data_IF_416605161964
#
_entry.id   IF_416605161964
#
_cell.length_a   1.000
_cell.length_b   1.000
_cell.length_c   1.000
_cell.angle_alpha   90.00
_cell.angle_beta   90.00
_cell.angle_gamma   90.00
#
_symmetry.space_group_name_H-M   'P 1'
#
loop_
_entity.id
_entity.type
_entity.pdbx_description
1 polymer ?
#
# COMPACT_ATOMS: atom_id res chain seq x y z
N UNK A 1 16.58 11.91 13.55
CA UNK A 1 14.83 12.18 13.40
C UNK A 1 13.83 12.79 14.50
N UNK A 2 14.12 14.31 14.71
CA UNK A 2 12.67 14.64 15.98
C UNK A 2 11.73 14.55 15.27
N UNK A 3 10.45 13.59 15.86
CA UNK A 3 9.43 14.04 14.80
C UNK A 3 8.87 15.26 14.70
N UNK A 4 8.87 15.65 13.50
CA UNK A 4 8.40 16.62 13.28
C UNK A 4 6.81 17.01 13.24
N UNK A 5 6.85 17.67 14.48
CA UNK A 5 5.12 17.97 15.17
C UNK A 5 4.43 18.83 13.84
N UNK A 6 3.71 18.22 12.56
CA UNK A 6 2.66 18.67 11.86
C UNK A 6 1.89 20.17 12.96
N UNK A 7 2.21 21.64 12.01
CA UNK A 7 1.65 22.93 12.15
C UNK A 7 0.15 22.85 12.16
N UNK A 8 -0.61 21.97 11.00
CA UNK A 8 -1.95 22.38 11.03
C UNK A 8 -2.60 20.37 10.95
N UNK A 9 -3.38 20.31 11.29
CA UNK A 9 -4.36 18.88 11.01
C UNK A 9 -4.78 19.02 9.51
N UNK A 10 -4.76 17.65 9.17
CA UNK A 10 -5.59 17.18 8.01
C UNK A 10 -4.75 17.88 6.51
N UNK A 11 -3.48 18.04 6.73
CA UNK A 11 -2.39 18.81 5.54
C UNK A 11 -2.22 17.54 4.80
N UNK A 12 -3.23 17.89 3.81
CA UNK A 12 -3.21 17.04 2.54
C UNK A 12 -2.32 17.52 1.75
N UNK A 13 -1.32 16.39 1.21
CA UNK A 13 -0.42 17.22 -0.34
C UNK A 13 -0.56 15.90 -1.43
N UNK A 14 -0.44 16.26 -2.56
CA UNK A 14 -0.56 15.20 -3.89
C UNK A 14 0.03 16.12 -4.92
N UNK A 15 0.57 15.31 -5.73
CA UNK A 15 1.01 16.10 -7.07
C UNK A 15 1.00 14.91 -8.24
N UNK A 16 0.89 15.19 -9.42
CA UNK A 16 0.52 14.38 -10.70
C UNK A 16 0.60 15.71 -11.28
N UNK A 17 0.89 14.80 -12.88
CA UNK A 17 1.03 16.42 -14.00
C UNK A 17 0.13 15.98 -14.98
N UNK A 18 -0.16 17.39 -15.33
CA UNK A 18 -1.74 17.13 -15.82
C UNK A 18 -2.76 16.40 -15.15
N UNK A 19 -4.24 16.24 -15.50
CA UNK A 19 -5.42 15.21 -14.40
C UNK A 19 -5.05 14.09 -14.69
N UNK A 20 -5.09 13.39 -13.39
CA UNK A 20 -4.87 12.01 -13.34
C UNK A 20 -5.41 11.06 -13.88
N UNK A 21 -6.92 11.28 -14.35
CA UNK A 21 -8.06 10.85 -15.80
C UNK A 21 -7.58 11.26 -16.80
N UNK A 22 -7.44 11.83 -16.98
CA UNK A 22 -6.74 12.79 -18.66
C UNK A 22 -5.74 11.67 -18.69
N UNK A 23 -4.70 11.64 -18.02
CA UNK A 23 -3.34 10.45 -18.49
C UNK A 23 -4.09 9.20 -18.02
N UNK A 24 -4.28 8.77 -17.00
CA UNK A 24 -4.86 7.86 -17.20
C UNK A 24 -5.72 7.22 -18.30
N UNK A 25 -6.58 7.71 -19.10
CA UNK A 25 -7.49 7.48 -20.09
C UNK A 25 -6.05 7.00 -21.52
N UNK A 26 -5.23 8.44 -21.47
CA UNK A 26 -4.70 8.41 -22.62
C UNK A 26 -3.33 7.54 -22.81
N UNK A 27 -3.14 6.47 -21.26
CA UNK A 27 -2.28 5.63 -21.49
C UNK A 27 -2.44 4.28 -22.46
N UNK A 28 -3.57 3.97 -22.66
CA UNK A 28 -3.65 2.73 -23.08
C UNK A 28 -3.02 2.62 -24.90
N UNK A 29 -3.31 3.42 -25.37
CA UNK A 29 -2.61 4.14 -26.51
C UNK A 29 -1.11 3.95 -26.76
N UNK A 30 -0.36 3.98 -26.30
CA UNK A 30 0.89 3.61 -26.04
C UNK A 30 1.71 2.65 -26.10
N UNK A 31 1.26 1.70 -25.90
CA UNK A 31 2.13 0.16 -25.27
C UNK A 31 2.32 -0.34 -26.94
N UNK A 32 3.69 -0.50 -26.82
CA UNK A 32 4.34 -1.78 -27.45
C UNK A 32 3.30 -3.02 -27.70
N UNK A 33 2.90 -3.55 -28.98
CA UNK A 33 1.79 -4.38 -29.18
C UNK A 33 1.82 -6.26 -28.02
N UNK A 34 3.18 -6.85 -27.96
CA UNK A 34 3.38 -7.03 -26.71
C UNK A 34 3.34 -7.05 -25.81
N UNK A 35 3.21 -5.90 -25.04
CA UNK A 35 3.18 -5.10 -24.23
C UNK A 35 1.50 -5.27 -23.95
N UNK A 36 1.05 -4.55 -24.89
CA UNK A 36 -0.77 -4.74 -24.60
C UNK A 36 -1.39 -6.27 -24.65
N UNK A 37 -0.67 -7.07 -25.36
CA UNK A 37 -1.59 -8.32 -25.34
C UNK A 37 -1.04 -8.64 -24.14
N UNK A 38 -0.03 -8.52 -23.29
CA UNK A 38 -0.13 -8.93 -21.95
C UNK A 38 -0.97 -8.41 -20.57
N UNK A 39 -0.87 -6.75 -21.55
CA UNK A 39 -1.63 -6.25 -20.30
C UNK A 39 -3.41 -7.13 -20.95
N UNK A 40 -3.65 -6.66 -21.74
CA UNK A 40 -4.64 -7.26 -21.82
C UNK A 40 -5.29 -8.26 -21.22
N UNK A 41 -4.51 -9.50 -21.41
CA UNK A 41 -4.13 -11.08 -20.69
C UNK A 41 -4.60 -10.85 -19.32
N UNK A 42 -3.66 -9.95 -18.66
CA UNK A 42 -3.54 -9.66 -17.27
C UNK A 42 -4.37 -9.07 -16.52
N UNK A 43 -5.39 -8.61 -17.24
CA UNK A 43 -6.44 -7.74 -17.03
C UNK A 43 -7.82 -8.69 -16.77
N UNK A 44 -7.61 -9.76 -17.81
CA UNK A 44 -8.75 -10.62 -18.42
C UNK A 44 -8.75 -11.54 -17.00
N UNK A 45 -7.46 -11.97 -16.31
CA UNK A 45 -7.23 -12.90 -15.23
C UNK A 45 -7.48 -12.41 -13.98
N UNK A 46 -7.42 -11.12 -13.84
CA UNK A 46 -7.58 -10.14 -13.07
C UNK A 46 -8.77 -10.13 -12.68
N UNK A 47 -9.70 -10.19 -13.71
CA UNK A 47 -10.86 -9.44 -14.09
C UNK A 47 -11.14 -8.25 -14.05
N UNK A 48 -10.49 -7.62 -14.34
CA UNK A 48 -10.02 -6.12 -14.73
C UNK A 48 -10.81 -5.69 -16.16
N UNK A 49 -11.40 -4.24 -15.91
CA UNK A 49 -11.99 -3.91 -17.33
C UNK A 49 -10.57 -3.26 -18.16
N UNK A 50 -11.83 -4.07 -19.70
CA UNK A 50 -10.15 -3.83 -20.58
C UNK A 50 -10.40 -2.33 -21.16
N UNK A 51 -12.06 -1.72 -21.00
CA UNK A 51 -11.64 -0.01 -21.40
C UNK A 51 -11.98 0.93 -20.66
N UNK A 52 -12.05 0.66 -19.54
CA UNK A 52 -11.81 1.88 -18.20
C UNK A 52 -10.48 2.07 -17.78
N UNK A 53 -10.53 3.16 -17.50
CA UNK A 53 -8.90 2.94 -17.37
C UNK A 53 -9.33 2.65 -15.85
N UNK A 54 -7.78 2.06 -15.40
CA UNK A 54 -7.36 1.50 -14.06
C UNK A 54 -6.72 2.32 -13.25
N UNK A 55 -7.19 2.62 -12.59
CA UNK A 55 -6.14 3.38 -11.47
C UNK A 55 -5.44 2.43 -10.10
N UNK A 56 -4.65 2.72 -9.51
CA UNK A 56 -4.14 1.58 -8.75
C UNK A 56 -3.11 2.60 -7.79
N UNK A 57 -3.85 2.30 -6.51
CA UNK A 57 -2.59 2.02 -5.75
C UNK A 57 -1.98 0.70 -4.66
N UNK A 58 -1.20 1.32 -3.69
CA UNK A 58 -0.49 0.01 -2.57
C UNK A 58 -0.38 0.45 -1.29
N UNK A 59 -0.35 -0.45 -0.45
CA UNK A 59 0.60 -0.71 0.70
C UNK A 59 0.11 -2.24 1.28
N UNK A 60 1.27 -2.24 2.31
CA UNK A 60 1.15 -3.67 3.22
C UNK A 60 0.24 -3.90 3.80
N UNK A 61 -0.55 -5.17 3.84
CA UNK A 61 -1.92 -4.73 4.82
C UNK A 61 -1.20 -4.76 6.47
N UNK A 62 -0.80 -3.73 6.43
CA UNK A 62 -0.83 -3.49 8.24
C UNK A 62 -1.75 -2.48 9.04
N UNK A 63 -1.81 -2.20 10.20
CA UNK A 63 -2.44 -1.19 11.02
C UNK A 63 -1.79 0.14 10.49
N UNK A 64 -2.51 0.86 9.89
CA UNK A 64 -2.27 2.16 8.94
C UNK A 64 -2.57 3.76 9.66
N UNK A 65 -2.24 4.81 9.73
CA UNK A 65 -2.61 5.86 9.78
C UNK A 65 -3.33 6.27 8.51
N UNK A 66 -4.42 7.19 8.96
CA UNK A 66 -5.30 8.02 7.93
C UNK A 66 -4.44 8.28 6.33
N UNK A 67 -2.76 9.03 6.86
CA UNK A 67 -2.31 9.13 5.71
C UNK A 67 -2.52 8.21 4.59
N UNK A 68 -2.36 6.78 5.39
CA UNK A 68 -2.13 6.12 4.39
C UNK A 68 -3.61 5.42 3.87
N UNK A 69 -4.15 5.49 4.68
CA UNK A 69 -6.04 5.25 4.47
C UNK A 69 -6.69 6.19 3.57
N UNK A 70 -6.03 7.52 3.48
CA UNK A 70 -6.47 8.72 2.40
C UNK A 70 -6.50 7.75 0.90
N UNK A 71 -5.29 7.14 0.45
CA UNK A 71 -5.35 6.57 -0.91
C UNK A 71 -6.44 5.99 -1.04
N UNK A 72 -6.90 5.12 0.10
CA UNK A 72 -7.70 3.82 -0.25
C UNK A 72 -9.11 4.82 -0.31
N UNK A 73 -9.02 5.68 0.09
CA UNK A 73 -10.41 6.44 0.47
C UNK A 73 -10.33 7.33 -1.00
N UNK A 74 -9.48 8.11 -1.38
CA UNK A 74 -9.69 8.26 -2.56
C UNK A 74 -9.74 7.87 -3.70
N UNK A 75 -9.38 6.35 -4.13
CA UNK A 75 -9.77 5.58 -5.08
C UNK A 75 -11.31 5.21 -4.84
N UNK A 76 -12.01 5.36 -3.86
CA UNK A 76 -13.35 4.59 -3.32
C UNK A 76 -13.86 6.07 -4.06
N UNK A 77 -13.65 7.43 -4.01
CA UNK A 77 -14.21 8.41 -4.37
C UNK A 77 -13.84 8.77 -5.91
N UNK A 78 -13.47 7.71 -6.31
CA UNK A 78 -13.00 7.93 -8.41
C UNK A 78 -14.22 7.73 -8.97
N UNK A 79 -14.64 8.38 -9.90
CA UNK A 79 -15.87 7.78 -10.74
C UNK A 79 -16.04 6.59 -10.90
N UNK A 80 -17.29 6.23 -11.27
CA UNK A 80 -17.62 4.59 -11.42
C UNK A 80 -17.39 4.27 -12.56
N UNK A 81 -17.03 4.79 -13.78
CA UNK A 81 -16.26 4.65 -15.02
C UNK A 81 -14.52 4.56 -15.00
N UNK A 82 -14.16 4.31 -13.78
CA UNK A 82 -12.93 4.22 -13.67
C UNK A 82 -12.45 2.52 -12.21
N UNK A 83 -11.94 1.69 -12.99
CA UNK A 83 -11.37 0.32 -12.28
C UNK A 83 -10.41 0.87 -10.84
N UNK A 84 -10.91 0.85 -9.66
CA UNK A 84 -10.32 1.15 -8.54
C UNK A 84 -9.57 0.03 -7.86
N UNK A 85 -8.11 -0.16 -8.20
CA UNK A 85 -7.74 -1.06 -7.28
C UNK A 85 -6.28 -0.99 -6.38
N UNK A 86 -6.85 -1.89 -5.02
CA UNK A 86 -5.65 -1.31 -4.06
C UNK A 86 -5.16 -3.11 -4.30
N UNK A 87 -3.41 -2.47 -4.22
CA UNK A 87 -2.41 -3.82 -4.12
C UNK A 87 -1.83 -4.01 -2.73
N UNK A 88 -2.36 -5.04 -1.94
CA UNK A 88 -2.03 -5.22 -0.45
C UNK A 88 -0.84 -6.24 -1.19
N UNK A 89 0.27 -5.49 -0.58
CA UNK A 89 1.70 -5.72 -0.64
C UNK A 89 1.81 -6.80 0.76
N UNK A 90 1.06 -8.10 0.36
CA UNK A 90 1.22 -9.36 1.43
C UNK A 90 2.52 -10.13 1.45
N UNK A 91 3.48 -9.72 -0.03
CA UNK A 91 4.95 -10.64 0.59
C UNK A 91 5.62 -9.65 1.57
N UNK A 92 5.25 -8.79 2.12
CA UNK A 92 6.32 -8.62 2.88
C UNK A 92 6.25 -9.18 4.22
N UNK A 93 7.42 -9.49 5.61
CA UNK A 93 8.07 -9.62 6.12
C UNK A 93 7.99 -9.35 7.73
N UNK A 94 7.27 -8.67 8.11
CA UNK A 94 7.76 -7.92 9.42
C UNK A 94 7.58 -8.83 10.51
N UNK A 95 8.36 -8.12 11.43
CA UNK A 95 8.43 -9.22 12.87
C UNK A 95 7.35 -8.76 13.55
N UNK A 96 6.73 -8.25 13.53
CA UNK A 96 5.11 -8.20 13.82
C UNK A 96 4.17 -7.70 13.17
N UNK A 97 3.08 -7.75 13.18
CA UNK A 97 2.03 -6.71 12.97
C UNK A 97 1.17 -5.73 14.24
N UNK A 98 1.41 -4.32 14.58
CA UNK A 98 1.79 -3.84 15.77
C UNK A 98 1.08 -2.56 15.05
N UNK A 99 1.09 -1.73 16.59
CA UNK A 99 0.16 0.11 16.39
C UNK A 99 0.46 0.89 17.57
N UNK A 100 0.72 1.81 17.48
CA UNK A 100 0.88 2.48 18.88
C UNK A 100 -0.60 2.87 19.23
N UNK A 101 -0.52 3.00 20.65
CA UNK A 101 -1.59 3.65 21.64
C UNK A 101 -1.37 4.61 22.05
N UNK A 102 -1.96 5.53 21.75
CA UNK A 102 -1.93 6.73 22.52
C UNK A 102 -2.15 6.47 23.89
N UNK A 103 -1.44 7.04 25.09
CA UNK A 103 -1.51 6.90 26.76
C UNK A 103 -1.21 8.31 26.92
N UNK A 104 -1.99 9.04 28.22
CA UNK A 104 -1.58 9.79 29.23
C UNK A 104 -0.94 9.01 30.14
N UNK A 105 0.16 9.63 30.77
CA UNK A 105 0.86 9.30 32.30
C UNK A 105 1.16 10.56 33.20
N UNK A 106 2.43 11.03 33.26
CA UNK A 106 2.89 12.28 33.92
C UNK A 106 2.86 13.56 32.20
N UNK A 107 2.48 12.75 31.19
CA UNK A 107 2.96 13.12 29.84
C UNK A 107 2.28 12.62 28.46
N UNK A 108 1.77 13.13 27.46
CA UNK A 108 1.50 12.27 26.44
C UNK A 108 2.46 11.09 25.78
N UNK A 109 2.44 9.59 25.63
CA UNK A 109 3.10 8.91 25.33
C UNK A 109 2.41 7.98 24.40
N UNK A 110 3.56 6.78 23.90
CA UNK A 110 2.07 5.66 23.09
C UNK A 110 2.83 4.13 24.20
N UNK A 111 1.87 3.03 23.46
CA UNK A 111 2.57 2.17 24.08
C UNK A 111 2.16 1.48 22.59
N UNK A 112 3.39 0.48 22.10
CA UNK A 112 3.59 -0.16 21.02
C UNK A 112 2.98 -1.49 21.73
N UNK A 113 1.06 -1.54 20.88
CA UNK A 113 0.34 -2.84 20.86
C UNK A 113 0.91 -3.90 19.68
N UNK A 114 1.58 -5.01 20.25
CA UNK A 114 1.85 -5.87 19.20
C UNK A 114 0.72 -6.73 18.69
N UNK A 115 -0.19 -7.09 18.03
CA UNK A 115 -1.37 -7.63 17.50
C UNK A 115 -1.25 -9.35 16.99
N UNK A 116 0.08 -8.99 16.49
CA UNK A 116 0.40 -10.48 15.97
C UNK A 116 2.13 -10.42 16.14
N UNK A 117 2.54 -11.67 16.45
CA UNK A 117 4.23 -11.85 16.58
C UNK A 117 4.21 -12.60 15.59
N UNK A 118 5.81 -12.14 14.74
CA UNK A 118 6.31 -12.77 13.37
C UNK A 118 7.44 -12.97 13.82
N UNK A 119 7.85 -13.98 14.55
CA UNK A 119 9.68 -14.24 15.36
C UNK A 119 10.63 -14.57 13.78
N UNK A 120 9.47 -15.90 12.94
CA UNK A 120 10.17 -16.59 12.14
C UNK A 120 10.49 -15.41 10.70
N UNK A 121 9.54 -14.06 10.86
CA UNK A 121 9.56 -13.67 9.71
C UNK A 121 8.92 -14.43 8.14
N UNK A 122 7.89 -14.89 8.69
CA UNK A 122 7.17 -15.32 7.60
C UNK A 122 6.27 -13.93 6.62
N UNK A 123 5.86 -14.32 5.69
CA UNK A 123 5.21 -13.29 4.78
C UNK A 123 4.20 -12.85 4.77
N UNK A 124 3.32 -11.80 4.94
CA UNK A 124 2.01 -11.54 5.14
C UNK A 124 1.16 -12.53 4.88
N UNK A 125 1.13 -12.80 4.01
CA UNK A 125 0.09 -13.89 3.09
C UNK A 125 -0.17 -15.37 3.94
N UNK A 126 1.03 -15.83 4.22
CA UNK A 126 1.29 -16.41 5.44
C UNK A 126 0.86 -16.32 6.48
N UNK A 127 0.32 -15.57 7.26
CA UNK A 127 -0.08 -15.22 7.96
C UNK A 127 -1.51 -15.03 8.17
N UNK A 128 -1.84 -16.07 9.48
CA UNK A 128 -3.48 -16.11 10.01
C UNK A 128 -4.04 -14.49 10.68
N UNK A 129 -5.30 -14.73 10.03
CA UNK A 129 -5.67 -13.52 11.27
C UNK A 129 -5.97 -13.59 12.49
N UNK A 130 -6.02 -12.70 13.25
CA UNK A 130 -5.60 -12.64 15.12
C UNK A 130 -6.80 -13.39 15.30
N UNK A 131 -6.49 -14.61 15.99
CA UNK A 131 -7.49 -15.34 17.10
C UNK A 131 -8.21 -14.38 17.99
N UNK A 132 -9.35 -14.90 18.05
CA UNK A 132 -10.43 -14.16 19.36
C UNK A 132 -9.96 -13.82 20.78
N UNK A 133 -9.10 -14.78 21.10
CA UNK A 133 -7.86 -14.22 22.34
C UNK A 133 -6.95 -13.30 22.12
N UNK A 134 -6.39 -13.31 20.85
CA UNK A 134 -5.52 -11.75 20.94
C UNK A 134 -6.30 -10.57 20.51
N UNK A 135 -7.16 -10.76 19.55
CA UNK A 135 -7.98 -9.53 19.91
C UNK A 135 -8.48 -9.00 20.95
N UNK A 136 -9.20 -9.84 21.78
CA UNK A 136 -9.47 -9.78 23.10
C UNK A 136 -8.47 -9.15 24.11
N UNK A 137 -7.28 -9.50 23.71
CA UNK A 137 -6.20 -8.99 24.60
C UNK A 137 -5.72 -7.55 24.51
N UNK A 138 -5.70 -7.49 22.95
CA UNK A 138 -5.14 -6.34 22.37
C UNK A 138 -6.49 -5.06 22.76
N UNK A 139 -8.32 -5.70 22.72
CA UNK A 139 -8.71 -4.86 23.36
C UNK A 139 -8.30 -4.43 24.91
N UNK A 140 -8.43 -5.32 25.38
CA UNK A 140 -7.80 -5.24 26.83
C UNK A 140 -6.65 -3.87 26.74
N UNK A 141 -6.14 -3.90 26.43
CA UNK A 141 -4.78 -3.10 26.16
C UNK A 141 -5.24 -1.85 25.46
N UNK A 142 -5.95 -1.92 24.79
CA UNK A 142 -6.29 -0.51 24.01
C UNK A 142 -7.06 0.15 24.50
N UNK A 143 -8.05 -0.35 25.58
CA UNK A 143 -9.06 0.30 26.48
C UNK A 143 -8.42 1.07 27.62
N UNK A 144 -7.48 0.13 28.42
CA UNK A 144 -6.99 0.79 29.12
C UNK A 144 -5.90 1.67 29.17
N UNK A 145 -5.30 1.88 27.91
CA UNK A 145 -4.42 2.46 27.20
C UNK A 145 -5.17 4.48 26.78
N UNK A 146 -6.62 4.24 26.14
CA UNK A 146 -7.21 4.92 25.68
C UNK A 146 -7.66 5.63 26.74
N UNK A 147 -8.18 5.11 27.81
CA UNK A 147 -8.87 5.70 28.80
C UNK A 147 -8.41 6.73 29.67
N UNK A 148 -6.98 6.52 29.24
CA UNK A 148 -5.99 7.67 30.30
C UNK A 148 -6.26 9.20 29.51
N UNK A 149 -6.57 8.97 28.09
CA UNK A 149 -6.58 10.33 27.57
C UNK A 149 -7.97 11.56 28.02
N UNK A 150 -7.53 12.45 28.01
CA UNK A 150 -8.96 13.62 28.34
C UNK A 150 -9.97 13.65 26.93
N UNK A 151 -9.42 13.45 26.23
CA UNK A 151 -10.70 13.27 24.58
C UNK A 151 -10.89 11.88 24.64
N UNK A 152 -12.13 11.27 25.36
CA UNK A 152 -12.73 10.13 25.04
C UNK A 152 -13.80 9.89 24.32
N UNK A 153 -13.54 10.55 22.88
CA UNK A 153 -13.75 10.34 21.72
C UNK A 153 -12.86 9.70 20.92
N UNK A 154 -12.20 9.58 21.74
CA UNK A 154 -10.95 8.68 20.79
C UNK A 154 -10.76 6.96 21.31
N UNK A 155 -11.57 7.21 22.78
CA UNK A 155 -12.04 5.92 23.16
C UNK A 155 -12.69 5.20 22.61
N UNK A 156 -14.08 5.94 22.42
CA UNK A 156 -15.36 5.29 21.68
C UNK A 156 -15.51 4.88 19.86
N UNK A 157 -14.65 5.56 19.03
CA UNK A 157 -14.18 5.48 18.33
C UNK A 157 -13.44 4.13 17.84
N UNK A 158 -12.45 4.03 18.91
CA UNK A 158 -11.67 2.84 19.02
C UNK A 158 -13.21 1.52 19.43
N UNK A 159 -13.89 1.90 20.15
CA UNK A 159 -14.58 0.81 20.76
C UNK A 159 -15.80 0.30 19.66
N UNK A 160 -16.56 1.47 18.83
CA UNK A 160 -16.90 1.49 17.10
C UNK A 160 -16.20 0.60 16.48
N UNK A 161 -15.73 0.85 16.66
CA UNK A 161 -14.48 0.35 15.14
C UNK A 161 -13.88 -1.84 15.92
N UNK A 162 -13.46 -1.70 16.68
CA UNK A 162 -13.95 -2.86 17.44
C UNK A 162 -15.03 -3.81 17.82
N UNK A 163 -16.26 -3.25 17.20
CA UNK A 163 -17.21 -3.89 17.47
C UNK A 163 -17.54 -4.29 15.75
N UNK A 164 -17.07 -3.76 14.89
CA UNK A 164 -17.31 -4.21 13.63
C UNK A 164 -16.32 -4.48 13.10
N UNK A 165 -15.03 -5.27 13.85
CA UNK A 165 -14.28 -5.98 13.24
C UNK A 165 -14.96 -7.39 12.32
N UNK A 166 -14.29 -8.10 10.89
CA UNK A 166 -14.59 -9.35 11.19
C UNK A 166 -14.45 -10.22 11.61
N UNK A 167 -15.33 -11.48 11.68
CA UNK A 167 -14.97 -12.88 12.29
C UNK A 167 -13.58 -13.36 12.40
N UNK A 168 -12.87 -13.82 12.92
CA UNK A 168 -11.19 -13.64 12.53
C UNK A 168 -10.78 -15.07 11.95
N UNK A 169 -10.86 -14.99 10.96
CA UNK A 169 -11.21 -16.01 9.66
C UNK A 169 -9.88 -15.94 8.40
N UNK A 170 -9.54 -16.73 7.97
CA UNK A 170 -8.54 -16.50 6.90
C UNK A 170 -7.44 -16.20 7.09
N UNK A 171 -7.00 -15.57 6.02
CA UNK A 171 -4.82 -14.84 5.91
C UNK A 171 -5.85 -13.55 6.69
N UNK A 172 -4.26 -12.93 7.29
CA UNK A 172 -4.97 -11.44 7.81
C UNK A 172 -4.73 -10.73 6.60
N UNK A 173 -4.07 -10.73 5.26
CA UNK A 173 -4.34 -9.50 4.10
C UNK A 173 -6.20 -9.49 3.90
N UNK A 174 -6.39 -10.57 3.51
CA UNK A 174 -7.78 -10.31 3.73
C UNK A 174 -8.94 -10.02 4.35
N UNK A 175 -8.43 -10.48 5.76
CA UNK A 175 -9.27 -10.47 6.93
C UNK A 175 -8.60 -8.69 7.23
N UNK A 176 -7.87 -8.09 7.13
CA UNK A 176 -7.25 -6.66 7.29
C UNK A 176 -8.02 -5.82 6.67
N UNK A 177 -8.29 -6.15 5.41
CA UNK A 177 -8.67 -5.39 3.92
C UNK A 177 -9.69 -5.14 4.38
N UNK A 178 -11.32 -6.64 4.53
CA UNK A 178 -11.86 -5.92 4.56
C UNK A 178 -11.88 -5.55 6.18
N UNK A 179 -11.42 -5.59 7.27
CA UNK A 179 -11.76 -4.81 8.06
C UNK A 179 -11.90 -3.37 7.75
N UNK A 180 -11.00 -3.01 7.18
CA UNK A 180 -10.41 -1.86 6.44
C UNK A 180 -11.99 -1.70 5.88
N UNK A 181 -12.64 -1.96 4.88
CA UNK A 181 -13.67 -1.66 4.12
C UNK A 181 -14.91 -1.26 4.91
N UNK A 182 -15.18 -2.36 6.03
CA UNK A 182 -16.47 -2.14 7.07
C UNK A 182 -16.03 -1.00 7.90
N UNK A 183 -14.76 -0.92 8.45
CA UNK A 183 -14.47 0.59 9.28
C UNK A 183 -14.49 1.62 8.41
N UNK A 184 -13.96 1.86 6.98
CA UNK A 184 -13.65 3.24 6.61
C UNK A 184 -14.51 3.27 5.13
N UNK A 185 -15.55 2.49 5.05
CA UNK A 185 -16.45 2.26 3.38
C UNK A 185 -15.80 2.78 2.58
N UNK A 186 -14.85 1.22 2.08
CA UNK A 186 -13.93 1.19 0.82
C UNK A 186 -15.34 0.50 -0.23
N UNK A 187 -16.32 0.48 -0.39
CA UNK A 187 -17.06 0.27 -1.58
C UNK A 187 -16.58 0.48 -2.62
N UNK A 188 -16.41 -0.96 -4.09
CA UNK A 188 -16.05 -0.50 -5.15
C UNK A 188 -14.61 -0.13 -4.87
N UNK A 189 -13.97 -0.59 -4.54
CA UNK A 189 -12.30 -0.20 -4.53
C UNK A 189 -12.06 -1.96 -4.40
N UNK A 190 -11.30 -2.33 -5.78
CA UNK A 190 -10.96 -4.14 -5.51
C UNK A 190 -9.66 -4.02 -5.24
N UNK A 191 -9.49 -5.16 -4.18
CA UNK A 191 -8.71 -5.43 -3.24
C UNK A 191 -7.57 -6.59 -4.15
N UNK A 192 -6.14 -6.33 -4.47
CA UNK A 192 -5.68 -7.76 -5.32
C UNK A 192 -4.19 -7.83 -4.16
N UNK A 193 -4.16 -9.14 -4.06
CA UNK A 193 -2.81 -9.51 -3.41
C UNK A 193 -1.25 -9.62 -4.00
N UNK A 194 -0.67 -8.89 -3.48
CA UNK A 194 0.70 -9.81 -4.36
C UNK A 194 1.04 -10.87 -4.31
N UNK A 195 0.53 -12.03 -3.33
CA UNK A 195 1.02 -13.13 -3.58
C UNK A 195 0.01 -13.93 -4.93
N UNK A 196 -1.33 -13.28 -5.08
CA UNK A 196 -2.54 -13.61 -6.23
C UNK A 196 -1.86 -13.44 -7.21
N UNK A 197 -1.30 -11.82 -7.12
CA UNK A 197 -0.94 -11.43 -8.71
C UNK A 197 0.45 -11.96 -9.08
N UNK A 198 1.23 -12.43 -8.23
CA UNK A 198 2.52 -13.15 -8.64
C UNK A 198 2.08 -14.78 -8.80
N UNK A 199 1.29 -15.18 -8.53
CA UNK A 199 1.14 -16.43 -9.07
C UNK A 199 -0.04 -16.43 -10.58
N UNK A 200 0.05 -15.43 -10.85
CA UNK A 200 -0.95 -15.21 -11.79
C UNK A 200 -0.33 -15.28 -13.48
N UNK A 201 -0.49 -16.05 -14.36
CA UNK A 201 0.26 -16.70 -15.55
C UNK A 201 0.67 -15.33 -16.17
N UNK A 202 0.15 -13.91 -15.98
CA UNK A 202 0.75 -12.32 -16.81
C UNK A 202 2.12 -12.21 -15.70
N UNK A 203 2.01 -12.60 -14.64
CA UNK A 203 3.46 -12.58 -13.87
C UNK A 203 4.47 -13.13 -14.66
N UNK A 204 4.33 -14.53 -14.70
CA UNK A 204 5.02 -15.46 -15.24
C UNK A 204 5.95 -14.98 -16.81
N UNK A 205 4.90 -14.47 -17.57
CA UNK A 205 5.34 -13.81 -19.05
C UNK A 205 6.20 -12.85 -18.83
N UNK A 206 5.49 -11.62 -17.44
CA UNK A 206 6.28 -10.86 -17.61
C UNK A 206 8.24 -10.85 -16.98
N UNK A 207 8.12 -12.25 -16.15
CA UNK A 207 9.22 -12.64 -15.96
C UNK A 207 10.50 -13.02 -16.62
N UNK A 208 9.66 -13.04 -17.56
CA UNK A 208 9.78 -14.39 -18.74
C UNK A 208 10.62 -13.23 -19.71
N UNK A 209 9.49 -12.84 -19.84
CA UNK A 209 10.00 -10.84 -20.90
C UNK A 209 11.21 -10.42 -20.63
N UNK A 210 11.43 -10.04 -19.35
CA UNK A 210 12.30 -9.48 -18.35
C UNK A 210 13.91 -10.32 -18.68
N UNK A 211 13.52 -11.67 -18.45
CA UNK A 211 14.87 -12.58 -18.46
C UNK A 211 15.24 -12.73 -19.70
N UNK A 212 14.46 -12.89 -21.01
CA UNK A 212 14.82 -12.52 -22.32
C UNK A 212 15.47 -11.79 -22.44
N UNK A 213 15.76 -10.54 -22.06
CA UNK A 213 16.84 -9.52 -21.91
C UNK A 213 17.64 -9.16 -20.95
N UNK A 214 17.77 -10.62 -20.19
CA UNK A 214 18.54 -10.70 -18.48
C UNK A 214 19.51 -9.82 -18.60
N UNK A 215 20.50 -9.60 -19.42
CA UNK A 215 21.72 -8.43 -18.98
C UNK A 215 21.53 -6.74 -19.24
N UNK A 216 20.55 -6.76 -20.14
CA UNK A 216 20.18 -5.22 -20.85
C UNK A 216 18.81 -5.15 -19.10
N UNK A 217 18.36 -5.76 -18.58
CA UNK A 217 17.34 -5.40 -17.60
C UNK A 217 17.95 -5.26 -16.15
N UNK A 218 18.85 -6.27 -15.79
CA UNK A 218 19.94 -6.50 -14.45
C UNK A 218 20.95 -5.11 -14.78
N UNK A 219 21.13 -4.89 -15.92
CA UNK A 219 22.18 -3.51 -16.31
C UNK A 219 21.67 -2.50 -15.60
N UNK A 220 19.82 -2.33 -16.44
CA UNK A 220 19.02 -1.12 -15.82
C UNK A 220 18.47 -1.08 -14.32
N UNK A 221 18.37 -2.21 -13.91
CA UNK A 221 18.12 -2.48 -12.48
C UNK A 221 18.66 -1.91 -11.36
N UNK A 222 20.29 -2.09 -11.94
CA UNK A 222 21.42 -1.91 -11.00
C UNK A 222 21.32 -0.08 -11.10
N UNK A 223 20.92 0.31 -12.13
CA UNK A 223 21.10 1.80 -12.10
C UNK A 223 19.97 2.02 -11.36
N UNK A 224 18.46 1.79 -12.09
CA UNK A 224 17.49 1.94 -11.09
C UNK A 224 17.55 2.23 -9.43
N UNK A 225 18.19 0.81 -9.14
CA UNK A 225 18.67 0.86 -7.29
C UNK A 225 19.17 1.93 -6.59
N UNK A 226 20.30 2.24 -7.55
CA UNK A 226 21.24 3.38 -7.69
C UNK A 226 21.00 4.68 -7.62
N UNK A 227 20.06 4.89 -8.29
CA UNK A 227 19.23 6.50 -8.35
C UNK A 227 17.83 6.48 -7.55
N UNK A 228 17.17 5.30 -6.42
CA UNK A 228 16.60 5.20 -5.82
C UNK A 228 17.14 4.78 -4.25
N UNK A 229 18.84 4.78 -4.18
CA UNK A 229 19.23 4.43 -2.63
C UNK A 229 18.87 3.64 -2.28
N UNK A 230 18.49 2.44 -2.80
CA UNK A 230 18.38 1.04 -3.24
C UNK A 230 19.49 0.13 -2.73
N UNK A 231 19.49 -1.03 -1.55
CA UNK A 231 20.03 -1.92 -1.78
C UNK A 231 20.63 -2.60 -2.84
N UNK A 232 21.89 -2.42 -3.49
CA UNK A 232 22.44 -3.40 -4.99
C UNK A 232 21.95 -5.01 -4.64
N UNK A 233 21.58 -5.72 -5.85
CA UNK A 233 21.92 -6.68 -6.03
C UNK A 233 23.15 -7.60 -5.43
N UNK A 234 23.02 -8.81 -5.10
CA UNK A 234 24.25 -9.81 -4.71
C UNK A 234 24.89 -10.36 -5.71
N UNK A 235 25.81 -10.59 -6.04
CA UNK A 235 26.37 -11.28 -7.45
C UNK A 235 25.22 -12.79 -7.53
N UNK A 236 25.01 -12.84 -9.48
CA UNK A 236 23.90 -13.46 -9.41
C UNK A 236 22.36 -13.56 -9.08
N UNK A 237 22.21 -12.52 -8.30
CA UNK A 237 20.70 -12.31 -7.98
C UNK A 237 20.29 -11.48 -8.79
N UNK A 238 18.26 -12.32 -8.87
CA UNK A 238 17.38 -11.47 -9.86
C UNK A 238 16.79 -10.56 -8.83
N UNK A 239 15.78 -9.16 -9.56
CA UNK A 239 15.46 -8.66 -9.01
C UNK A 239 13.98 -9.44 -8.59
N UNK A 240 13.71 -10.38 -7.82
CA UNK A 240 12.94 -11.15 -7.56
C UNK A 240 13.18 -12.00 -6.38
N UNK A 241 12.12 -12.13 -5.32
CA UNK A 241 12.23 -13.25 -4.16
C UNK A 241 12.06 -14.84 -4.62
N UNK A 242 12.81 -15.59 -4.24
CA UNK A 242 12.14 -16.93 -3.95
C UNK A 242 11.43 -16.75 -2.72
N UNK A 243 10.40 -17.87 -2.79
CA UNK A 243 9.24 -17.79 -1.04
C UNK A 243 9.60 -19.86 -1.33
N UNK A 244 9.56 -19.75 -0.11
CA UNK A 244 10.14 -21.08 0.63
C UNK A 244 9.24 -21.29 2.07
N UNK A 245 8.42 -21.99 2.31
CA UNK A 245 7.32 -22.34 3.72
C UNK A 245 7.37 -21.00 4.04
N UNK A 246 7.08 -20.17 3.64
CA UNK A 246 6.39 -18.75 3.24
C UNK A 246 7.54 -17.67 4.09
N UNK A 247 8.79 -18.50 3.82
CA UNK A 247 9.54 -17.29 3.94
C UNK A 247 10.54 -16.96 2.97
N UNK A 248 10.11 -15.44 2.48
CA UNK A 248 11.34 -14.92 1.54
C UNK A 248 12.96 -15.01 1.16
N UNK A 249 13.08 -15.35 0.32
CA UNK A 249 15.13 -15.04 -0.03
C UNK A 249 15.34 -14.69 -1.32
N UNK A 250 16.40 -14.20 -1.49
CA UNK A 250 16.63 -13.84 -3.20
C UNK A 250 16.58 -14.96 -4.10
N UNK A 251 15.86 -14.71 -5.07
CA UNK A 251 16.16 -15.49 -6.25
C UNK A 251 16.95 -15.58 -7.53
N UNK A 252 17.34 -16.21 -7.66
CA UNK A 252 19.29 -16.85 -8.40
C UNK A 252 18.85 -17.26 -9.84
N UNK A 253 17.70 -17.98 -10.13
CA UNK A 253 17.33 -18.62 -11.12
C UNK A 253 16.14 -18.26 -11.44
N UNK A 254 15.55 -18.07 -12.94
CA UNK A 254 14.20 -17.82 -13.17
C UNK A 254 12.90 -18.37 -12.98
N UNK A 255 13.16 -19.49 -12.43
CA UNK A 255 12.45 -20.87 -11.59
C UNK A 255 12.44 -20.38 -10.00
N UNK A 256 12.95 -19.59 -9.66
CA UNK A 256 12.45 -18.98 -8.21
C UNK A 256 12.54 -17.59 -8.28
N UNK A 257 11.63 -17.13 -9.39
CA UNK A 257 11.35 -15.76 -8.98
C UNK A 257 9.89 -15.64 -8.90
N UNK A 258 9.70 -15.83 -7.87
CA UNK A 258 7.82 -16.59 -7.15
C UNK A 258 7.29 -14.89 -6.93
N UNK A 259 8.23 -13.86 -6.48
CA UNK A 259 7.73 -12.86 -5.88
C UNK A 259 8.16 -11.57 -6.11
N UNK A 260 7.75 -10.33 -6.67
CA UNK A 260 8.64 -9.09 -7.29
C UNK A 260 9.47 -8.62 -6.09
N UNK A 261 10.21 -7.94 -6.26
CA UNK A 261 10.89 -6.51 -5.45
C UNK A 261 10.06 -5.39 -5.56
N UNK A 262 10.09 -4.53 -4.41
CA UNK A 262 9.39 -2.91 -4.79
C UNK A 262 9.84 -2.77 -6.03
N UNK A 263 10.77 -2.64 -6.65
CA UNK A 263 10.19 -1.37 -8.38
C UNK A 263 10.38 -2.32 -9.25
N UNK A 264 10.49 -3.43 -9.09
CA UNK A 264 9.63 -4.96 -10.13
C UNK A 264 8.52 -4.87 -9.91
N UNK A 265 7.53 -4.59 -9.10
CA UNK A 265 6.17 -4.96 -8.12
C UNK A 265 5.40 -3.61 -9.01
N UNK A 266 6.61 -2.08 -8.74
CA UNK A 266 6.09 -1.07 -9.61
C UNK A 266 5.67 -0.97 -10.58
N UNK A 267 7.14 -1.74 -11.30
CA UNK A 267 7.16 -1.75 -12.85
C UNK A 267 6.44 -2.77 -13.26
N UNK A 268 6.10 -4.08 -13.11
CA UNK A 268 5.03 -4.88 -13.30
C UNK A 268 3.45 -4.22 -13.28
N UNK A 269 3.08 -3.16 -12.44
CA UNK A 269 1.62 -2.62 -12.16
C UNK A 269 1.50 -1.53 -12.94
N UNK A 270 2.23 -0.92 -13.27
CA UNK A 270 2.36 0.30 -14.42
C UNK A 270 2.73 -0.11 -15.73
N UNK A 271 3.44 -1.24 -16.01
CA UNK A 271 3.83 -2.18 -17.48
C UNK A 271 2.46 -2.74 -18.07
N UNK A 272 1.49 -3.47 -16.94
CA UNK A 272 0.90 -4.86 -16.97
C UNK A 272 -0.39 -4.56 -16.24
N UNK A 273 -0.68 -3.71 -15.57
CA UNK A 273 -1.80 -3.88 -15.02
C UNK A 273 -2.75 -2.77 -14.69
N UNK A 274 -2.29 -0.92 -14.10
CA UNK A 274 -2.62 0.34 -14.25
C UNK A 274 -2.51 1.15 -15.29
N UNK A 275 -3.13 2.00 -15.37
CA UNK A 275 -2.53 3.01 -16.44
C UNK A 275 -2.39 4.03 -15.59
N UNK A 276 -2.87 4.00 -14.43
CA UNK A 276 -2.01 5.45 -13.51
C UNK A 276 -2.27 4.67 -12.07
N UNK A 277 -0.79 4.95 -11.84
CA UNK A 277 -0.21 4.36 -10.27
C UNK A 277 -0.07 5.48 -9.23
N UNK A 278 -0.55 5.70 -8.40
CA UNK A 278 -0.68 6.62 -7.03
C UNK A 278 -0.10 5.97 -5.98
N UNK A 279 1.15 6.37 -6.10
CA UNK A 279 2.11 5.95 -4.53
C UNK A 279 1.19 7.11 -3.40
N UNK A 280 2.20 6.82 -2.22
CA UNK A 280 2.22 7.63 -1.24
C UNK A 280 3.73 8.55 -1.11
N UNK A 281 3.74 9.44 -0.53
CA UNK A 281 5.16 10.46 -0.89
C UNK A 281 6.16 9.54 -0.43
N UNK A 282 6.44 8.36 0.04
CA UNK A 282 7.57 7.70 0.36
C UNK A 282 7.63 6.69 -0.39
N UNK A 283 6.77 6.38 -1.43
CA UNK A 283 6.95 5.45 -2.22
C UNK A 283 7.61 6.33 -3.64
N UNK A 284 7.30 7.71 -4.07
CA UNK A 284 7.65 8.15 -5.01
C UNK A 284 8.96 8.86 -5.37
N UNK A 285 9.85 8.44 -4.20
CA UNK A 285 11.14 8.54 -4.58
C UNK A 285 11.96 7.43 -5.27
N UNK A 286 10.56 6.30 -5.57
CA UNK A 286 11.24 5.11 -6.24
C UNK A 286 11.33 5.19 -7.68
N UNK A 287 10.26 6.30 -8.03
CA UNK A 287 9.88 6.45 -9.46
C UNK A 287 11.02 6.73 -10.61
N UNK A 288 11.87 7.62 -10.13
CA UNK A 288 12.73 7.77 -11.33
C UNK A 288 14.06 6.42 -11.68
N UNK A 289 13.72 5.23 -10.65
CA UNK A 289 14.17 4.47 -10.76
C UNK A 289 13.14 3.52 -11.79
N UNK A 290 12.25 3.61 -11.76
CA UNK A 290 10.97 3.12 -12.57
C UNK A 290 11.02 3.52 -14.03
N UNK A 291 10.56 4.64 -13.93
CA UNK A 291 11.03 5.71 -14.84
C UNK A 291 12.31 5.19 -15.80
N UNK A 292 13.22 5.08 -15.43
CA UNK A 292 14.64 4.57 -16.15
C UNK A 292 14.08 3.21 -16.63
N UNK A 293 13.52 2.01 -16.18
CA UNK A 293 13.17 0.37 -16.20
C UNK A 293 12.76 0.59 -17.62
N UNK A 294 11.70 1.62 -17.61
CA UNK A 294 10.79 1.38 -18.63
C UNK A 294 11.19 2.15 -20.48
N UNK A 295 11.97 3.20 -19.83
CA UNK A 295 13.03 3.57 -20.87
C UNK A 295 14.20 2.71 -21.36
N UNK A 296 15.11 2.09 -20.34
CA UNK A 296 16.19 1.52 -20.65
C UNK A 296 15.58 -0.23 -21.24
N UNK A 297 14.42 -0.69 -20.76
CA UNK A 297 14.51 -2.34 -20.77
C UNK A 297 12.99 -2.43 -22.36
N UNK A 298 12.11 -1.25 -22.15
CA UNK A 298 10.93 -1.17 -23.00
C UNK A 298 11.14 -0.19 -24.11
N UNK A 299 12.03 0.84 -23.82
CA UNK A 299 12.06 2.03 -25.19
C UNK A 299 11.14 2.58 -25.18
N UNK A 300 10.04 2.72 -24.01
CA UNK A 300 8.87 3.46 -24.35
C UNK A 300 8.82 4.26 -23.07
N UNK A 301 8.10 5.81 -23.53
CA UNK A 301 7.79 6.44 -22.32
C UNK A 301 7.16 5.69 -21.13
N UNK A 302 7.56 6.38 -19.67
CA UNK A 302 6.94 5.49 -18.79
C UNK A 302 5.37 5.82 -18.50
N UNK A 303 4.36 5.20 -18.16
CA UNK A 303 2.81 5.10 -17.75
C UNK A 303 2.91 6.35 -16.65
N UNK A 304 2.14 7.12 -16.83
CA UNK A 304 1.84 8.02 -15.42
C UNK A 304 1.46 7.78 -14.00
N UNK A 305 2.58 8.40 -13.16
CA UNK A 305 1.91 8.45 -11.91
C UNK A 305 2.04 9.48 -11.00
N UNK A 306 1.33 9.68 -9.97
CA UNK A 306 1.52 10.25 -8.93
C UNK A 306 1.54 9.81 -7.45
N UNK A 307 1.55 11.15 -6.58
CA UNK A 307 1.28 10.67 -5.54
C UNK A 307 0.64 11.49 -4.21
N UNK A 308 -0.26 11.02 -3.15
CA UNK A 308 -1.01 11.30 -2.35
C UNK A 308 -0.62 10.96 -0.65
N UNK A 309 -0.26 11.85 -0.18
CA UNK A 309 0.19 11.94 1.25
C UNK A 309 -0.66 12.90 2.15
N UNK A 310 -1.14 12.46 3.77
CA UNK A 310 -1.93 13.20 3.84
C UNK A 310 -1.20 13.24 6.00
N UNK A 311 -1.68 14.00 6.52
CA UNK A 311 -1.15 14.25 7.99
C UNK A 311 -2.62 14.79 8.89
N UNK A 312 -2.95 14.24 9.97
CA UNK A 312 -4.10 13.68 10.84
C UNK A 312 -3.35 13.64 12.09
N UNK A 313 -3.68 14.93 12.57
CA UNK A 313 -3.58 14.76 14.31
C UNK A 313 -5.22 14.31 15.05
N UNK A 314 -4.55 13.85 16.35
CA UNK A 314 -5.39 13.23 16.99
C UNK A 314 -5.56 14.49 18.19
N UNK A 315 -7.05 15.01 18.47
CA UNK A 315 -7.69 16.05 19.15
C UNK A 315 -7.33 15.42 20.91
N UNK A 316 -6.04 16.32 21.51
CA UNK A 316 -6.18 16.10 22.99
C UNK A 316 -5.00 16.97 23.76
N UNK A 317 -5.87 17.94 25.06
CA UNK A 317 -7.08 18.36 24.62
C UNK A 317 -7.27 19.56 24.16
N UNK A 318 -8.83 20.25 23.39
CA UNK A 318 -9.17 21.47 22.72
C UNK A 318 -8.58 22.37 22.72
N UNK A 319 -7.80 22.52 21.66
CA UNK A 319 -7.87 24.24 21.46
C UNK A 319 -6.05 24.08 21.28
N UNK A 320 -4.90 23.92 21.75
CA UNK A 320 -3.95 24.17 22.32
C UNK A 320 -2.89 23.06 21.44
N UNK A 321 -3.07 21.77 22.20
CA UNK A 321 -1.99 20.50 21.95
C UNK A 321 -3.00 19.49 21.12
N UNK A 322 -2.14 19.38 20.04
CA UNK A 322 -2.34 17.60 19.16
C UNK A 322 -1.71 16.57 19.41
N UNK A 323 -1.77 15.36 19.24
CA UNK A 323 -0.70 14.28 19.44
C UNK A 323 -0.39 14.14 18.02
N UNK A 324 0.94 13.50 17.67
CA UNK A 324 1.36 13.73 16.35
C UNK A 324 0.02 12.31 15.99
N UNK A 325 -0.29 12.26 14.49
CA UNK A 325 -1.00 11.39 14.28
C UNK A 325 -0.65 10.51 12.88
N UNK A 326 0.53 10.72 12.31
CA UNK A 326 1.34 9.91 11.73
C UNK A 326 1.98 8.28 11.92
N UNK A 327 1.45 8.42 13.19
CA UNK A 327 1.83 6.87 13.95
C UNK A 327 0.40 6.01 14.39
N UNK A 328 -0.33 6.25 14.87
CA UNK A 328 -1.37 6.50 15.30
C UNK A 328 -2.69 5.38 14.19
N UNK A 329 -3.42 4.78 14.51
CA UNK A 329 -4.41 4.03 13.49
C UNK A 329 -5.90 4.73 13.14
N UNK A 330 -6.04 4.39 11.86
CA UNK A 330 -6.82 5.53 11.54
C UNK A 330 -7.97 5.43 12.26
N UNK A 331 -8.39 4.10 13.04
CA UNK A 331 -9.78 4.17 13.73
C UNK A 331 -9.67 5.16 14.79
N UNK A 332 -8.76 5.37 15.17
CA UNK A 332 -8.81 6.54 16.57
C UNK A 332 -8.94 7.35 15.73
N UNK A 333 -9.20 8.35 14.81
CA UNK A 333 -8.92 9.67 14.20
C UNK A 333 -10.64 9.36 13.80
N UNK A 334 -11.53 10.70 13.43
CA UNK A 334 -12.78 10.74 12.71
C UNK A 334 -12.25 10.92 11.48
N UNK A 335 -13.20 10.10 10.68
CA UNK A 335 -12.69 9.52 9.34
C UNK A 335 -13.66 10.67 8.61
N UNK A 336 -14.55 11.39 9.07
CA UNK A 336 -14.94 12.54 8.43
C UNK A 336 -14.36 13.75 8.30
N UNK A 337 -13.42 13.97 8.90
CA UNK A 337 -12.43 15.10 8.01
C UNK A 337 -11.44 14.35 7.70
N UNK A 338 -10.97 13.00 7.67
CA UNK A 338 -9.97 12.39 7.01
C UNK A 338 -11.15 12.49 5.38
N UNK A 339 -11.91 12.22 5.07
CA UNK A 339 -12.78 11.91 3.66
C UNK A 339 -12.72 13.82 3.47
N UNK A 340 -13.16 15.18 4.11
CA UNK A 340 -13.17 16.50 4.01
C UNK A 340 -12.05 16.49 3.68
N UNK A 341 -11.00 16.16 3.83
CA UNK A 341 -9.39 16.72 3.14
C UNK A 341 -9.16 16.42 2.17
N UNK A 342 -10.08 15.02 1.14
CA UNK A 342 -9.87 14.84 -0.28
C UNK A 342 -10.38 15.85 -1.06
N UNK A 343 -11.20 16.92 -0.50
CA UNK A 343 -11.83 17.69 -1.28
C UNK A 343 -11.03 18.75 -2.38
N UNK A 344 -9.61 19.16 -1.94
CA UNK A 344 -8.28 19.46 -2.62
C UNK A 344 -8.06 18.52 -3.80
N UNK A 345 -7.33 17.27 -3.72
CA UNK A 345 -7.13 16.27 -4.57
C UNK A 345 -7.95 15.72 -5.38
N UNK A 346 -9.33 15.45 -5.31
CA UNK A 346 -10.69 15.39 -6.05
C UNK A 346 -11.04 16.29 -6.81
N UNK A 347 -10.78 18.14 -6.39
CA UNK A 347 -10.55 19.22 -7.51
C UNK A 347 -9.94 18.92 -8.19
N UNK A 348 -8.98 18.33 -8.54
CA UNK A 348 -8.13 18.33 -9.41
C UNK A 348 -7.53 17.10 -9.99
N UNK A 349 -8.68 16.01 -10.56
CA UNK A 349 -8.84 14.98 -11.60
C UNK A 349 -9.68 15.82 -12.54
#
# INVERSE_FOLDING_TARGET
MRPRIPVRHGEVSWGWEGGLLEAARKTGASFPEGLSELREEARRGLSLPQGEPVVASGHQPLPVHPGILLRQLFLAALPQDVARVWISVDSDAPGAISFPVPLRRRGYTHHELVLLRNPNRLVLAARPAPGQKALARAWELMEARLSTLKNQGILRRAEEAWKRLPPPEGPWPGWWEEAKGRLAGLAGVRVIQVSELAASQAFKDFVSLLLCKKEGFLSAYGKAVRLCGLPSLSPGELPFWRLEGGKRGPARAPGEAQLPRALTLTFFLRAVVCDFFLHGAGGAGYEPGVDLLFREVFGMEPPPWGWLSGTFLLPEPSGERRLPGRAYPFFLHDLLEVREALSGPLSAL
#
